data_IF_748528858784
#
_entry.id   IF_748528858784
#
_cell.length_a   1.000
_cell.length_b   1.000
_cell.length_c   1.000
_cell.angle_alpha   90.00
_cell.angle_beta   90.00
_cell.angle_gamma   90.00
#
_symmetry.space_group_name_H-M   'P 1'
#
loop_
_entity.id
_entity.type
_entity.pdbx_description
1 polymer ?
#
# COMPACT_ATOMS: atom_id res chain seq x y z
N UNK A 1 -8.95 -25.63 -8.97
CA UNK A 1 -7.94 -25.08 -8.10
C UNK A 1 -8.08 -23.37 -8.22
N UNK A 2 -8.75 -22.54 -7.32
CA UNK A 2 -9.06 -21.13 -7.17
C UNK A 2 -7.74 -20.86 -6.44
N UNK A 3 -7.71 -19.35 -6.93
CA UNK A 3 -6.45 -18.37 -5.96
C UNK A 3 -7.55 -17.87 -5.37
N UNK A 4 -6.98 -17.10 -3.90
CA UNK A 4 -7.62 -16.16 -2.87
C UNK A 4 -6.13 -15.31 -2.45
N UNK A 5 -6.77 -13.93 -2.87
CA UNK A 5 -5.86 -13.04 -1.38
C UNK A 5 -7.05 -12.48 -0.15
N UNK A 6 -6.50 -12.92 0.69
CA UNK A 6 -7.19 -12.67 1.86
C UNK A 6 -6.32 -11.27 2.73
N UNK A 7 -7.29 -10.12 2.90
CA UNK A 7 -6.61 -9.04 4.07
C UNK A 7 -7.29 -8.40 4.83
N UNK A 8 -7.21 -8.11 5.56
CA UNK A 8 -7.93 -7.53 6.72
C UNK A 8 -8.80 -5.99 5.91
N UNK A 9 -8.07 -5.49 5.08
CA UNK A 9 -8.67 -3.81 4.56
C UNK A 9 -10.20 -3.98 4.34
N UNK A 10 -10.50 -2.28 4.41
CA UNK A 10 -11.54 -2.45 3.87
C UNK A 10 -11.84 -0.98 3.06
N UNK A 11 -12.85 -0.31 2.66
CA UNK A 11 -12.83 0.86 2.01
C UNK A 11 -11.42 0.93 0.34
N UNK A 12 -10.63 1.99 1.11
CA UNK A 12 -9.35 2.34 0.38
C UNK A 12 -8.29 0.74 0.22
N UNK A 13 -8.16 0.67 0.95
CA UNK A 13 -7.00 -0.90 0.75
C UNK A 13 -7.67 -1.86 0.31
N UNK A 14 -9.07 -2.38 0.45
CA UNK A 14 -9.68 -3.18 -0.36
C UNK A 14 -9.89 -3.24 -2.01
N UNK A 15 -9.92 -1.33 -2.41
CA UNK A 15 -10.09 -1.16 -3.16
C UNK A 15 -8.80 -1.28 -3.93
N UNK A 16 -7.99 -1.10 -3.53
CA UNK A 16 -6.49 -0.62 -3.65
C UNK A 16 -6.09 -2.55 -4.21
N UNK A 17 -5.81 -3.23 -3.30
CA UNK A 17 -6.28 -4.71 -3.82
C UNK A 17 -6.53 -5.32 -4.60
N UNK A 18 -7.76 -4.88 -4.62
CA UNK A 18 -9.04 -5.47 -6.29
C UNK A 18 -8.65 -4.80 -7.47
N UNK A 19 -8.16 -3.23 -7.39
CA UNK A 19 -7.46 -3.01 -8.39
C UNK A 19 -6.23 -3.90 -9.07
N UNK A 20 -5.31 -3.80 -8.25
CA UNK A 20 -3.87 -4.36 -8.21
C UNK A 20 -4.02 -5.81 -8.75
N UNK A 21 -4.97 -6.97 -8.42
CA UNK A 21 -4.92 -8.18 -8.78
C UNK A 21 -5.73 -8.17 -10.30
N UNK A 22 -6.85 -7.31 -9.71
CA UNK A 22 -7.80 -7.32 -11.21
C UNK A 22 -7.04 -6.76 -12.71
N UNK A 23 -5.65 -6.57 -12.63
CA UNK A 23 -4.92 -6.32 -13.76
C UNK A 23 -3.78 -7.29 -14.07
N UNK A 24 -3.26 -7.57 -12.79
CA UNK A 24 -1.78 -8.38 -12.39
C UNK A 24 -2.31 -9.83 -12.65
N UNK A 25 -3.39 -9.83 -11.82
CA UNK A 25 -3.45 -11.51 -11.07
C UNK A 25 -5.42 -11.98 -11.48
N UNK A 26 -5.53 -11.88 -12.62
CA UNK A 26 -6.97 -12.01 -12.87
C UNK A 26 -7.54 -13.43 -12.64
N UNK A 27 -6.58 -14.04 -12.12
CA UNK A 27 -6.85 -15.71 -11.74
C UNK A 27 -7.32 -15.63 -10.11
N UNK A 28 -7.12 -14.49 -9.26
CA UNK A 28 -6.99 -14.55 -7.74
C UNK A 28 -8.27 -13.44 -7.61
N UNK A 29 -8.88 -14.11 -6.58
CA UNK A 29 -10.29 -13.33 -6.07
C UNK A 29 -9.84 -13.13 -4.98
N UNK A 30 -10.02 -11.41 -4.13
CA UNK A 30 -9.65 -10.50 -2.85
C UNK A 30 -10.84 -10.72 -2.52
N UNK A 31 -10.71 -10.98 -0.92
CA UNK A 31 -11.70 -11.24 -0.32
C UNK A 31 -11.26 -10.60 1.01
N UNK A 32 -11.96 -9.27 1.78
CA UNK A 32 -11.69 -8.82 2.91
C UNK A 32 -11.95 -9.98 4.14
N UNK A 33 -11.81 -9.79 4.90
CA UNK A 33 -11.77 -10.84 6.71
C UNK A 33 -11.78 -9.50 7.56
N UNK A 34 -12.16 -8.15 7.08
CA UNK A 34 -12.67 -6.57 8.11
C UNK A 34 -11.80 -6.71 8.86
N UNK A 35 -11.06 -7.48 9.74
CA UNK A 35 -9.87 -6.88 10.35
C UNK A 35 -8.74 -8.54 10.55
N UNK A 36 -7.67 -7.95 11.23
CA UNK A 36 -5.96 -9.29 11.58
C UNK A 36 -7.07 -10.33 12.42
N UNK A 37 -7.64 -10.33 13.17
CA UNK A 37 -7.97 -11.51 14.08
C UNK A 37 -9.31 -12.38 13.60
N UNK A 38 -9.90 -11.56 12.57
CA UNK A 38 -11.19 -12.21 11.64
C UNK A 38 -10.46 -13.17 10.63
N UNK A 39 -8.74 -12.46 10.16
CA UNK A 39 -8.54 -13.06 8.96
C UNK A 39 -7.09 -14.09 9.69
N UNK A 40 -7.18 -13.77 11.00
CA UNK A 40 -6.54 -15.25 12.04
C UNK A 40 -7.17 -16.39 12.04
N UNK A 41 -8.08 -15.99 12.11
CA UNK A 41 -9.53 -17.32 12.26
C UNK A 41 -9.59 -17.88 10.79
N UNK A 42 -10.16 -17.16 10.06
CA UNK A 42 -10.24 -17.50 8.71
C UNK A 42 -9.00 -18.46 8.40
N UNK A 43 -7.48 -17.87 8.39
CA UNK A 43 -6.83 -19.10 8.57
C UNK A 43 -6.32 -19.96 8.91
N UNK A 44 -6.95 -20.27 10.24
CA UNK A 44 -7.02 -21.38 10.83
C UNK A 44 -8.01 -22.52 10.67
N UNK A 45 -9.18 -22.17 9.31
CA UNK A 45 -9.70 -22.95 9.26
C UNK A 45 -9.50 -23.53 7.88
N UNK A 46 -8.03 -22.73 7.24
CA UNK A 46 -7.89 -23.63 6.28
C UNK A 46 -7.18 -24.77 5.95
N UNK A 47 -7.97 -25.18 4.83
CA UNK A 47 -7.80 -27.45 4.62
C UNK A 47 -6.87 -26.97 3.50
N UNK A 48 -6.33 -28.34 3.17
CA UNK A 48 -6.23 -29.06 2.38
C UNK A 48 -7.40 -29.52 1.37
N UNK A 49 -7.45 -28.30 0.64
CA UNK A 49 -8.63 -27.89 -0.33
C UNK A 49 -8.24 -27.81 -1.67
N UNK A 50 -7.07 -28.05 -2.38
CA UNK A 50 -6.15 -27.34 -3.59
C UNK A 50 -6.85 -26.26 -3.81
N UNK A 51 -7.10 -25.40 -3.12
CA UNK A 51 -6.66 -23.50 -3.38
C UNK A 51 -6.06 -23.00 -2.59
N UNK A 52 -5.05 -22.46 -3.29
CA UNK A 52 -4.28 -21.76 -2.62
C UNK A 52 -4.67 -20.28 -2.37
N UNK A 53 -3.90 -19.69 -1.10
CA UNK A 53 -4.11 -18.57 0.29
C UNK A 53 -3.48 -17.54 0.07
N UNK A 54 -3.33 -16.57 -0.11
CA UNK A 54 -2.20 -15.25 -0.30
C UNK A 54 -2.84 -14.84 0.58
N UNK A 55 -1.93 -14.86 2.00
CA UNK A 55 -2.58 -13.81 2.87
C UNK A 55 -1.87 -12.60 3.13
N UNK A 56 -2.44 -11.32 2.60
CA UNK A 56 -1.92 -9.97 3.45
C UNK A 56 -2.21 -9.50 4.21
N UNK A 57 -1.21 -8.83 5.60
CA UNK A 57 -1.74 -8.61 6.61
C UNK A 57 -0.43 -7.65 7.05
N UNK A 58 -1.41 -6.27 7.55
CA UNK A 58 -0.67 -5.14 7.72
C UNK A 58 0.48 -5.78 9.43
N UNK A 59 1.83 -5.54 9.39
CA UNK A 59 2.59 -5.66 10.05
C UNK A 59 3.32 -4.14 10.68
N UNK A 60 2.89 -3.29 10.95
CA UNK A 60 3.26 -2.76 11.59
C UNK A 60 4.36 -2.67 12.85
N UNK A 61 5.31 -2.79 12.88
CA UNK A 61 6.48 -3.57 13.75
C UNK A 61 6.03 -2.91 15.33
N UNK A 62 6.02 -1.28 16.06
CA UNK A 62 5.19 -0.02 16.56
C UNK A 62 3.75 -0.84 17.41
N UNK A 63 3.46 -1.78 16.99
CA UNK A 63 2.01 -2.01 17.21
C UNK A 63 2.32 -3.61 18.19
N UNK A 64 2.24 -3.62 19.21
CA UNK A 64 2.35 -5.45 20.18
C UNK A 64 1.12 -6.15 19.77
N UNK A 65 -0.15 -5.56 19.98
CA UNK A 65 -0.97 -6.24 19.50
C UNK A 65 -1.06 -6.63 17.56
N UNK A 66 -0.59 -6.40 17.46
CA UNK A 66 -0.55 -6.78 15.89
C UNK A 66 0.78 -7.59 15.63
N UNK A 67 1.50 -7.35 16.37
CA UNK A 67 3.53 -8.64 16.12
C UNK A 67 2.32 -9.42 17.11
N UNK A 68 1.41 -9.60 18.02
CA UNK A 68 0.92 -10.79 18.24
C UNK A 68 -0.06 -11.82 17.43
N UNK A 69 -0.86 -11.14 16.84
CA UNK A 69 -1.98 -11.53 15.72
C UNK A 69 -1.23 -12.22 14.67
N UNK A 70 0.19 -11.26 14.31
CA UNK A 70 1.47 -11.99 13.10
C UNK A 70 1.70 -13.65 13.61
N UNK A 71 2.35 -13.20 14.96
CA UNK A 71 2.64 -14.77 15.41
C UNK A 71 1.82 -15.38 15.29
N UNK A 72 0.72 -15.47 15.69
CA UNK A 72 -0.40 -16.50 16.07
C UNK A 72 -0.86 -16.96 14.66
N UNK A 73 -0.98 -16.18 13.61
CA UNK A 73 -1.33 -16.48 12.45
C UNK A 73 -0.58 -16.96 11.37
N UNK A 74 0.56 -16.94 11.69
CA UNK A 74 2.34 -17.76 11.52
C UNK A 74 2.26 -19.33 11.79
N UNK A 75 1.27 -19.15 13.12
CA UNK A 75 1.54 -20.46 13.67
C UNK A 75 0.35 -21.43 13.33
N UNK A 76 -0.54 -20.79 12.65
CA UNK A 76 -2.15 -21.10 12.65
C UNK A 76 -1.80 -21.50 10.94
N UNK A 77 -0.88 -21.07 10.29
CA UNK A 77 -0.34 -21.32 8.93
C UNK A 77 1.15 -22.53 8.52
N UNK A 78 1.50 -22.75 9.94
CA UNK A 78 2.92 -23.80 10.38
C UNK A 78 2.65 -24.68 9.48
N UNK A 79 2.53 -25.43 8.48
CA UNK A 79 2.35 -26.68 8.33
C UNK A 79 1.23 -26.92 6.71
N UNK A 80 0.69 -25.60 6.19
CA UNK A 80 0.43 -25.21 5.31
C UNK A 80 0.85 -25.19 4.19
N UNK A 81 0.96 -25.87 2.99
CA UNK A 81 1.50 -25.54 2.19
C UNK A 81 0.90 -24.42 0.91
N UNK A 82 -0.53 -24.72 0.78
CA UNK A 82 -1.63 -24.21 0.56
C UNK A 82 -1.62 -22.42 1.33
N UNK A 83 -0.73 -22.28 1.86
CA UNK A 83 -0.95 -20.40 2.66
C UNK A 83 0.33 -19.27 2.52
N UNK A 84 0.44 -18.55 2.18
CA UNK A 84 1.49 -17.78 1.83
C UNK A 84 0.81 -16.30 2.46
N UNK A 85 2.17 -16.16 3.14
CA UNK A 85 2.33 -15.15 4.38
C UNK A 85 2.54 -13.54 3.68
N UNK A 86 2.31 -12.71 3.18
CA UNK A 86 2.39 -11.46 2.58
C UNK A 86 2.62 -10.39 4.07
N UNK A 87 3.61 -10.35 4.26
CA UNK A 87 3.79 -9.09 5.67
C UNK A 87 3.85 -7.77 4.78
N UNK A 88 3.33 -6.84 5.46
CA UNK A 88 3.42 -5.60 4.38
C UNK A 88 2.99 -4.87 5.57
N UNK A 89 3.57 -2.93 5.64
CA UNK A 89 3.71 -2.43 6.95
C UNK A 89 1.69 -1.98 6.65
N UNK A 90 1.43 -1.30 5.79
CA UNK A 90 0.54 -0.96 5.18
C UNK A 90 -0.03 -0.91 4.11
N UNK A 91 -1.36 -0.67 3.14
CA UNK A 91 -1.75 -0.14 1.99
C UNK A 91 -1.18 1.01 1.77
N UNK A 92 -1.34 2.48 2.82
CA UNK A 92 -0.91 3.52 2.58
C UNK A 92 0.70 3.73 2.74
N UNK A 93 1.51 2.60 3.96
CA UNK A 93 2.62 2.67 3.19
C UNK A 93 3.15 2.15 1.92
N UNK A 94 2.75 1.32 1.54
CA UNK A 94 2.99 0.68 0.30
C UNK A 94 2.89 1.58 -0.66
N UNK A 95 1.76 2.40 -0.85
CA UNK A 95 1.79 3.86 -2.17
C UNK A 95 2.41 5.33 -1.08
N UNK A 96 2.93 4.55 -0.41
CA UNK A 96 4.08 5.82 0.21
C UNK A 96 5.49 5.41 -0.01
N UNK A 97 5.72 4.31 -0.51
CA UNK A 97 7.04 3.70 -0.89
C UNK A 97 7.30 3.80 -2.02
N UNK A 98 6.02 3.61 -3.07
CA UNK A 98 5.96 3.95 -4.34
C UNK A 98 7.32 5.03 -4.95
N UNK A 99 8.28 4.88 -5.49
CA UNK A 99 9.06 5.70 -5.92
C UNK A 99 8.58 6.58 -7.10
N UNK A 100 7.26 6.23 -7.49
CA UNK A 100 7.24 7.28 -8.96
C UNK A 100 5.68 8.50 -7.88
N UNK A 101 5.59 7.87 -7.29
CA UNK A 101 4.52 8.90 -6.24
C UNK A 101 4.43 10.22 -6.63
N UNK A 102 5.92 10.79 -6.84
CA UNK A 102 5.83 12.15 -6.44
C UNK A 102 5.92 12.68 -8.22
N UNK A 103 6.11 11.78 -8.65
CA UNK A 103 5.99 12.51 -10.28
C UNK A 103 4.70 11.68 -10.83
N UNK A 104 4.14 11.23 -10.31
CA UNK A 104 2.40 11.25 -10.31
C UNK A 104 1.65 12.39 -10.18
N UNK A 105 1.91 12.72 -8.63
CA UNK A 105 0.76 13.58 -8.31
C UNK A 105 1.15 14.92 -8.79
N UNK A 106 2.12 15.69 -8.95
CA UNK A 106 2.78 16.81 -9.37
C UNK A 106 3.54 16.97 -10.47
N UNK A 107 3.04 17.90 -11.90
CA UNK A 107 3.38 18.54 -12.57
C UNK A 107 5.11 19.18 -12.45
N UNK A 108 5.56 19.37 -13.71
CA UNK A 108 6.96 19.94 -13.16
C UNK A 108 6.89 21.19 -12.91
N UNK A 109 5.96 22.13 -13.31
CA UNK A 109 5.58 23.29 -12.31
C UNK A 109 4.46 23.38 -11.89
N UNK A 110 4.40 22.34 -10.72
CA UNK A 110 3.54 22.67 -10.15
C UNK A 110 3.47 23.12 -8.90
N UNK A 111 2.60 24.51 -8.45
CA UNK A 111 2.55 25.13 -7.11
C UNK A 111 2.66 24.18 -5.89
N UNK A 112 1.69 23.45 -5.85
CA UNK A 112 1.27 22.12 -4.69
C UNK A 112 2.59 21.37 -4.54
N UNK A 113 3.29 21.36 -5.14
CA UNK A 113 4.85 20.41 -5.39
C UNK A 113 5.61 21.39 -4.14
N UNK A 114 5.44 22.76 -4.40
CA UNK A 114 6.62 23.66 -3.56
C UNK A 114 5.47 23.62 -2.20
N UNK A 115 4.57 23.25 -1.98
CA UNK A 115 3.56 23.51 -0.53
C UNK A 115 3.67 22.21 0.10
N UNK A 116 4.22 21.29 -0.79
CA UNK A 116 4.49 19.56 -0.18
C UNK A 116 5.86 19.24 -0.24
N UNK A 117 6.69 19.94 -0.19
CA UNK A 117 8.20 19.67 -0.19
C UNK A 117 8.38 19.27 1.33
N UNK A 118 8.13 20.33 2.13
CA UNK A 118 7.97 19.54 3.53
C UNK A 118 7.81 18.03 3.60
N UNK A 119 6.04 17.74 3.36
CA UNK A 119 6.45 16.19 3.49
C UNK A 119 6.43 15.61 2.52
N UNK A 120 6.81 15.40 1.53
CA UNK A 120 8.08 14.79 0.67
C UNK A 120 9.27 14.57 1.28
N UNK A 121 10.04 15.40 2.37
CA UNK A 121 11.00 15.01 2.81
C UNK A 121 10.52 14.20 4.22
N UNK A 122 9.61 14.68 4.76
CA UNK A 122 9.09 13.83 5.68
C UNK A 122 9.03 12.09 5.29
N UNK A 123 8.29 12.12 4.28
CA UNK A 123 8.24 11.07 3.86
C UNK A 123 9.66 10.48 3.07
N UNK A 124 10.07 10.82 3.04
CA UNK A 124 11.78 10.59 3.04
C UNK A 124 12.51 9.50 3.95
N UNK A 125 12.52 10.37 5.03
CA UNK A 125 12.86 10.17 6.00
C UNK A 125 11.82 8.89 6.73
N UNK A 126 10.92 8.93 6.95
CA UNK A 126 9.82 7.68 7.19
C UNK A 126 10.17 6.26 6.55
N UNK A 127 10.49 6.35 5.56
CA UNK A 127 10.54 5.45 4.43
C UNK A 127 11.72 4.71 5.10
N UNK A 128 12.89 5.71 5.27
CA UNK A 128 14.16 5.43 5.86
C UNK A 128 14.10 4.66 7.52
N UNK A 129 13.40 5.01 8.32
CA UNK A 129 13.07 4.86 9.32
C UNK A 129 12.51 3.08 9.28
N UNK A 130 11.39 3.20 8.40
CA UNK A 130 10.68 2.11 8.30
C UNK A 130 11.22 0.64 8.08
N UNK A 131 12.21 1.12 6.70
CA UNK A 131 13.01 0.17 6.11
C UNK A 131 14.08 -0.15 6.92
N UNK A 132 14.93 0.53 8.28
CA UNK A 132 15.65 -0.12 8.98
C UNK A 132 16.85 0.97 8.67
N UNK A 133 16.98 1.91 7.66
CA UNK A 133 17.89 2.22 6.87
C UNK A 133 18.15 3.76 7.27
N UNK A 134 17.43 4.09 8.36
CA UNK A 134 17.60 5.23 9.20
C UNK A 134 18.56 5.66 10.46
N UNK A 135 18.79 6.36 10.52
CA UNK A 135 19.23 6.92 12.01
C UNK A 135 18.88 7.10 13.32
N UNK A 136 19.64 7.32 14.41
CA UNK A 136 19.12 7.81 15.17
C UNK A 136 18.53 9.54 15.32
N UNK A 137 19.50 10.18 14.45
CA UNK A 137 19.12 11.94 14.09
C UNK A 137 17.91 12.00 13.08
N UNK A 138 18.16 11.03 12.25
CA UNK A 138 16.99 10.93 10.88
C UNK A 138 15.69 11.00 11.96
N UNK A 139 15.60 10.09 12.97
CA UNK A 139 14.84 9.83 13.82
C UNK A 139 14.13 10.85 14.67
N UNK A 140 15.14 12.06 15.00
CA UNK A 140 14.96 13.10 15.99
C UNK A 140 14.45 14.15 14.92
N UNK A 141 15.20 14.35 13.54
CA UNK A 141 14.37 15.47 12.64
C UNK A 141 12.91 14.72 12.54
N UNK A 142 12.55 13.30 11.98
CA UNK A 142 11.45 13.10 11.66
C UNK A 142 10.26 13.73 13.14
N UNK A 143 11.15 13.52 14.55
CA UNK A 143 9.92 13.81 15.64
C UNK A 143 9.80 15.04 15.45
N UNK A 144 10.38 16.32 15.42
CA UNK A 144 10.46 17.28 14.76
C UNK A 144 9.88 18.24 14.07
N UNK A 145 9.55 17.70 12.56
CA UNK A 145 9.35 18.54 11.77
C UNK A 145 7.64 17.32 11.14
N UNK A 146 7.40 16.35 12.31
CA UNK A 146 5.91 15.68 12.41
C UNK A 146 6.10 15.56 13.54
N UNK A 147 5.27 16.23 14.58
CA UNK A 147 4.83 16.05 15.68
C UNK A 147 3.80 15.47 16.09
N UNK A 148 3.01 14.99 14.95
CA UNK A 148 2.02 13.94 14.92
C UNK A 148 2.39 12.82 15.12
N UNK A 149 3.46 12.41 14.94
CA UNK A 149 4.06 10.90 14.95
C UNK A 149 4.46 10.94 16.35
N UNK A 150 4.83 11.76 17.20
CA UNK A 150 4.79 11.17 19.16
C UNK A 150 3.69 10.79 19.47
N UNK A 151 2.76 10.93 19.01
CA UNK A 151 1.45 10.05 19.58
C UNK A 151 0.47 8.93 18.68
N UNK A 152 1.07 8.90 17.74
CA UNK A 152 0.30 8.11 16.82
C UNK A 152 1.35 6.80 16.11
N UNK A 153 0.86 5.47 15.86
CA UNK A 153 1.64 4.39 15.12
C UNK A 153 1.67 4.63 13.74
N UNK A 154 2.28 4.28 13.57
CA UNK A 154 3.46 4.11 11.98
C UNK A 154 2.27 3.82 10.96
N UNK A 155 0.98 2.83 11.39
CA UNK A 155 0.12 3.10 10.08
C UNK A 155 -0.78 4.14 10.08
N UNK A 156 -1.17 5.15 10.95
CA UNK A 156 -1.59 6.30 11.77
C UNK A 156 -0.65 7.23 10.59
N UNK A 157 0.67 7.38 11.06
CA UNK A 157 1.62 8.03 10.43
C UNK A 157 1.56 7.78 8.71
N UNK A 158 1.75 6.86 8.28
CA UNK A 158 1.47 6.31 7.16
C UNK A 158 0.62 6.99 6.13
N UNK A 159 -0.90 6.74 7.12
CA UNK A 159 -1.98 7.22 6.43
C UNK A 159 -1.98 8.60 6.51
N UNK A 160 -1.74 9.59 7.77
CA UNK A 160 -1.57 11.13 7.99
C UNK A 160 -0.98 11.89 6.83
N UNK A 161 0.45 10.94 6.47
CA UNK A 161 1.44 11.67 5.90
C UNK A 161 0.88 11.56 3.99
N UNK A 162 0.91 9.92 3.70
CA UNK A 162 0.13 10.41 2.54
C UNK A 162 -1.05 10.81 1.76
N UNK A 163 -2.38 11.25 3.15
CA UNK A 163 -3.37 12.40 3.18
C UNK A 163 -2.37 13.96 2.81
N UNK A 164 -1.72 14.05 3.69
CA UNK A 164 -0.93 15.44 3.44
C UNK A 164 -0.14 15.31 1.82
N UNK A 165 0.31 14.57 1.57
CA UNK A 165 1.28 14.66 -0.13
C UNK A 165 0.14 14.50 -1.09
N UNK A 166 -1.03 13.89 -0.93
CA UNK A 166 -1.90 13.67 -2.21
C UNK A 166 -3.16 14.40 -1.78
N UNK A 167 -3.68 15.06 -0.69
CA UNK A 167 -4.69 15.92 -0.57
C UNK A 167 -5.18 17.19 -1.62
N UNK A 168 -6.62 17.48 -2.15
CA UNK A 168 -7.00 18.08 -3.16
C UNK A 168 -6.13 17.46 -4.67
N UNK A 169 -6.37 16.27 -4.71
CA UNK A 169 -5.32 15.70 -5.71
C UNK A 169 -5.96 14.57 -5.93
N UNK A 170 -6.46 13.87 -8.01
CA UNK A 170 -7.36 12.95 -7.79
C UNK A 170 -6.41 11.58 -7.58
N UNK A 171 -4.87 11.47 -6.92
CA UNK A 171 -4.53 10.51 -5.28
C UNK A 171 -4.91 10.48 -4.20
N UNK A 172 -6.08 11.98 -3.73
CA UNK A 172 -6.50 11.39 -2.83
C UNK A 172 -6.89 10.28 -1.93
N UNK A 173 -6.72 9.64 -1.53
CA UNK A 173 -7.02 8.78 -0.59
C UNK A 173 -8.35 8.73 0.85
N UNK A 174 -9.23 8.24 0.98
CA UNK A 174 -9.82 8.60 2.32
C UNK A 174 -10.65 7.41 2.40
N UNK A 175 -11.25 7.15 3.70
CA UNK A 175 -11.56 5.83 4.69
C UNK A 175 -12.41 4.79 3.19
N UNK A 176 -13.21 5.23 2.28
CA UNK A 176 -14.24 4.79 1.24
C UNK A 176 -12.93 4.14 0.62
N UNK A 177 -12.88 5.38 -0.43
CA UNK A 177 -11.87 5.10 -1.80
C UNK A 177 -10.51 5.19 -1.84
N UNK A 178 -9.91 4.60 -2.51
CA UNK A 178 -8.78 4.74 -3.18
C UNK A 178 -8.91 6.39 -4.12
N UNK A 179 -7.99 7.48 -4.39
CA UNK A 179 -7.58 8.36 -5.12
C UNK A 179 -7.78 7.50 -6.78
N UNK A 180 -8.64 8.23 -7.43
CA UNK A 180 -9.10 7.62 -8.59
C UNK A 180 -8.25 7.43 -9.38
N UNK A 181 -7.06 8.37 -9.75
CA UNK A 181 -5.94 8.70 -10.48
C UNK A 181 -5.07 7.09 -10.08
N UNK A 182 -5.50 6.39 -9.48
CA UNK A 182 -4.64 5.51 -9.14
C UNK A 182 -5.04 4.25 -10.02
N UNK A 183 -6.32 4.51 -10.21
CA UNK A 183 -7.14 3.20 -10.79
C UNK A 183 -7.19 3.33 -12.08
N UNK A 184 -8.00 4.09 -12.52
CA UNK A 184 -8.06 4.27 -14.03
C UNK A 184 -7.18 5.32 -14.66
N UNK A 185 -7.46 4.69 -16.14
CA UNK A 185 -7.01 5.72 -17.01
C UNK A 185 -6.45 6.79 -17.14
N UNK A 186 -5.37 7.51 -17.22
CA UNK A 186 -5.06 8.93 -16.96
C UNK A 186 -6.06 9.72 -17.96
N UNK A 187 -6.15 10.77 -17.15
CA UNK A 187 -7.50 12.05 -17.82
C UNK A 187 -8.45 11.10 -17.98
N UNK A 188 -8.52 9.90 -17.72
CA UNK A 188 -10.06 9.66 -18.32
C UNK A 188 -11.52 9.18 -16.73
N UNK A 189 -10.97 10.58 -15.80
CA UNK A 189 -11.98 10.34 -14.50
C UNK A 189 -13.00 11.35 -15.05
N UNK A 190 -14.02 11.11 -14.60
CA UNK A 190 -15.69 12.59 -15.28
C UNK A 190 -15.49 13.54 -14.49
N UNK A 191 -14.72 13.55 -13.25
CA UNK A 191 -14.79 15.03 -12.07
C UNK A 191 -13.58 15.53 -12.93
N UNK A 192 -12.73 15.50 -13.84
CA UNK A 192 -11.30 15.93 -14.24
C UNK A 192 -12.05 17.84 -14.48
N UNK A 193 -11.23 18.67 -13.76
CA UNK A 193 -11.11 20.03 -14.49
C UNK A 193 -9.86 20.34 -14.82
N UNK A 194 -10.47 21.40 -15.46
CA UNK A 194 -9.18 22.20 -16.96
C UNK A 194 -7.86 22.50 -15.94
N UNK A 195 -7.39 22.76 -14.71
CA UNK A 195 -6.68 23.03 -13.48
C UNK A 195 -6.07 21.59 -12.93
N UNK A 196 -7.03 20.66 -12.80
CA UNK A 196 -6.15 19.83 -12.37
C UNK A 196 -4.98 18.98 -12.93
N UNK A 197 -4.05 19.73 -12.75
CA UNK A 197 -2.91 19.12 -13.36
C UNK A 197 -2.02 18.02 -12.93
N UNK A 198 -1.63 16.96 -13.56
CA UNK A 198 -0.81 15.66 -12.66
C UNK A 198 0.46 15.54 -13.16
N UNK A 199 1.50 14.87 -12.94
CA UNK A 199 2.83 14.87 -13.36
C UNK A 199 2.41 13.48 -14.90
N UNK A 200 1.45 13.11 -14.68
CA UNK A 200 1.32 12.35 -15.96
C UNK A 200 0.57 12.71 -16.81
N UNK A 201 0.20 14.08 -16.94
CA UNK A 201 -0.36 14.85 -18.49
C UNK A 201 0.25 14.64 -19.51
N UNK A 202 1.84 14.67 -19.55
CA UNK A 202 2.46 14.36 -20.73
C UNK A 202 2.84 12.83 -20.84
N UNK A 203 2.71 11.92 -19.91
CA UNK A 203 2.62 10.43 -20.97
C UNK A 203 1.91 10.11 -19.77
N UNK A 204 0.98 9.82 -20.87
CA UNK A 204 -0.54 9.27 -20.00
C UNK A 204 -0.20 7.45 -19.80
N UNK A 205 -0.84 7.07 -18.54
CA UNK A 205 -0.60 5.59 -18.36
C UNK A 205 -1.94 4.95 -17.98
N UNK A 206 -2.15 4.05 -18.71
CA UNK A 206 -3.10 2.96 -18.45
C UNK A 206 -3.47 2.70 -16.94
N UNK A 207 -4.37 2.27 -16.57
CA UNK A 207 -4.67 1.90 -15.25
C UNK A 207 -3.99 0.17 -14.96
N UNK A 208 -3.44 -0.70 -16.11
CA UNK A 208 -2.86 -1.61 -16.23
C UNK A 208 -1.82 -1.35 -15.63
N UNK A 209 -0.96 -0.60 -16.73
CA UNK A 209 0.55 -0.16 -16.53
C UNK A 209 0.33 0.76 -15.44
N UNK A 210 -0.40 1.43 -14.60
CA UNK A 210 -0.46 1.86 -12.96
C UNK A 210 -0.39 0.94 -11.93
N UNK A 211 -1.10 -0.29 -12.09
CA UNK A 211 -1.18 -1.44 -11.32
C UNK A 211 0.38 -1.72 -11.34
N UNK A 212 1.08 -2.16 -12.39
CA UNK A 212 2.51 -2.72 -12.79
C UNK A 212 3.38 -1.45 -12.30
N UNK A 213 3.41 -1.13 -12.60
CA UNK A 213 3.98 0.13 -11.54
C UNK A 213 4.35 0.28 -10.40
N UNK A 214 3.11 0.51 -9.61
CA UNK A 214 2.78 0.30 -7.99
C UNK A 214 3.24 -0.76 -7.97
N UNK A 215 2.95 -1.95 -7.94
CA UNK A 215 3.87 -3.30 -7.86
C UNK A 215 5.17 -3.30 -8.06
N UNK A 216 6.08 -2.82 -8.93
CA UNK A 216 7.19 -3.40 -9.25
C UNK A 216 8.42 -2.02 -8.63
N UNK A 217 7.87 -0.75 -8.49
CA UNK A 217 8.49 0.24 -7.54
C UNK A 217 7.92 0.35 -6.06
N UNK A 218 7.10 -0.09 -5.53
CA UNK A 218 6.89 -0.21 -4.28
C UNK A 218 8.29 -1.49 -3.49
N UNK A 219 7.71 -1.34 -2.14
CA UNK A 219 8.40 -2.37 -1.51
C UNK A 219 7.39 -3.54 -1.94
N UNK A 220 5.84 -3.52 -2.54
CA UNK A 220 4.97 -4.73 -3.03
C UNK A 220 5.55 -5.83 -3.98
N UNK A 221 6.82 -5.32 -4.74
CA UNK A 221 7.79 -5.81 -5.48
C UNK A 221 8.39 -7.31 -5.22
N UNK A 222 9.16 -6.63 -3.99
CA UNK A 222 9.65 -7.39 -3.22
C UNK A 222 8.99 -8.65 -1.99
N UNK A 223 7.68 -8.06 -1.66
CA UNK A 223 6.05 -8.54 -0.76
C UNK A 223 5.88 -9.80 -1.46
N UNK A 224 5.84 -9.51 -3.04
CA UNK A 224 4.84 -10.65 -3.69
C UNK A 224 6.23 -11.59 -4.75
N UNK A 225 7.30 -10.80 -4.81
CA UNK A 225 8.28 -11.91 -5.43
C UNK A 225 8.74 -13.55 -4.15
N UNK A 226 8.32 -13.13 -3.00
CA UNK A 226 8.73 -13.93 -1.69
C UNK A 226 7.31 -14.82 -2.08
N UNK A 227 6.54 -14.88 -2.21
CA UNK A 227 5.38 -16.03 -2.44
C UNK A 227 5.06 -16.20 -4.17
N UNK A 228 6.08 -16.24 -4.75
CA UNK A 228 6.13 -16.50 -6.65
C UNK A 228 4.68 -15.32 -6.72
N UNK A 229 4.32 -14.27 -5.98
CA UNK A 229 3.37 -13.56 -7.20
C UNK A 229 4.04 -12.76 -8.29
N UNK A 230 5.21 -12.51 -7.97
CA UNK A 230 5.80 -11.33 -8.79
C UNK A 230 6.98 -12.69 -9.76
N UNK A 231 6.87 -12.82 -10.99
CA UNK A 231 8.14 -13.15 -11.36
C UNK A 231 8.93 -12.12 -12.47
N UNK A 232 9.85 -11.95 -12.66
CA UNK A 232 10.82 -11.06 -13.71
C UNK A 232 10.80 -11.59 -14.59
N UNK A 233 9.31 -11.87 -15.51
CA UNK A 233 9.49 -12.05 -17.00
C UNK A 233 8.79 -10.82 -17.84
N UNK A 234 8.88 -9.58 -17.03
CA UNK A 234 8.66 -8.91 -18.26
C UNK A 234 10.22 -8.00 -18.35
#
# INVERSE_FOLDING_TARGET
MSKYLWCEDRGSGYQFWCNICGYLYPDITVESKINNSRLRIAVDQIRDDGNEYYILIDAAADNPDVLREIKALKKNAAGKDNVHIIPIHSFEFALLSFRLLEKWIFAEQDELREKRKGYLHIRALFLKLILSEGTSEELSEFRELFPYAKKANTEQIASKLLFEITRNTGFETDKGNIGVCFTVDCCDWSKRQANDICGLDNNKISASKKAELLVSHSILKRAFERVGLYDNGL
#
